data_IF_185716244913
#
_entry.id   IF_185716244913
#
_cell.length_a   1.000
_cell.length_b   1.000
_cell.length_c   1.000
_cell.angle_alpha   90.00
_cell.angle_beta   90.00
_cell.angle_gamma   90.00
#
_symmetry.space_group_name_H-M   'P 1'
#
loop_
_entity.id
_entity.type
_entity.pdbx_description
1 polymer ?
#
# COMPACT_ATOMS: atom_id res chain seq x y z
N UNK A 1 -22.23 -18.14 0.96
CA UNK A 1 -20.83 -17.48 0.78
C UNK A 1 -20.71 -17.04 -0.39
N UNK A 2 -20.64 -15.76 -0.65
CA UNK A 2 -21.12 -15.10 -2.15
C UNK A 2 -19.46 -14.54 -2.26
N UNK A 3 -18.22 -15.21 -3.46
CA UNK A 3 -16.90 -14.57 -3.30
C UNK A 3 -16.57 -13.89 -4.72
N UNK A 4 -15.84 -12.90 -4.66
CA UNK A 4 -15.46 -12.56 -6.09
C UNK A 4 -13.54 -12.68 -6.05
N UNK A 5 -12.72 -13.08 -7.28
CA UNK A 5 -11.66 -13.28 -7.09
C UNK A 5 -11.24 -12.12 -8.42
N UNK A 6 -9.78 -11.62 -7.58
CA UNK A 6 -8.91 -10.84 -8.81
C UNK A 6 -7.08 -11.19 -9.23
N UNK A 7 -6.87 -10.93 -10.19
CA UNK A 7 -5.74 -11.63 -10.86
C UNK A 7 -4.83 -9.78 -10.84
N UNK A 8 -4.08 -10.16 -9.70
CA UNK A 8 -2.88 -8.67 -9.99
C UNK A 8 -1.57 -8.92 -10.49
N UNK A 9 -0.92 -8.28 -11.40
CA UNK A 9 0.34 -8.75 -11.46
C UNK A 9 1.22 -8.72 -10.38
N UNK A 10 2.15 -9.38 -9.76
CA UNK A 10 2.97 -9.97 -8.93
C UNK A 10 4.53 -10.35 -8.94
N UNK A 11 5.43 -9.85 -9.13
CA UNK A 11 6.84 -10.42 -8.92
C UNK A 11 7.48 -10.55 -7.61
N UNK A 12 7.29 -9.79 -6.89
CA UNK A 12 7.84 -10.04 -5.85
C UNK A 12 7.65 -11.86 -4.75
N UNK A 13 7.00 -12.64 -5.21
CA UNK A 13 6.93 -13.60 -4.48
C UNK A 13 6.54 -14.16 -3.28
N UNK A 14 6.78 -15.41 -2.45
CA UNK A 14 6.00 -15.23 -1.33
C UNK A 14 6.46 -14.93 -0.34
N UNK A 15 8.15 -14.27 0.15
CA UNK A 15 8.20 -13.83 0.65
C UNK A 15 8.03 -12.21 0.56
N UNK A 16 8.44 -11.36 -0.25
CA UNK A 16 8.15 -10.23 -0.40
C UNK A 16 6.66 -9.89 -0.07
N UNK A 17 5.49 -11.20 -0.38
CA UNK A 17 4.18 -11.31 -0.17
C UNK A 17 4.13 -11.31 1.96
N UNK A 18 5.10 -12.18 2.54
CA UNK A 18 4.89 -12.21 3.87
C UNK A 18 5.22 -11.09 4.63
N UNK A 19 6.11 -10.33 3.92
CA UNK A 19 7.02 -9.49 4.71
C UNK A 19 6.31 -8.31 5.06
N UNK A 20 5.39 -7.74 4.44
CA UNK A 20 3.91 -6.90 4.49
C UNK A 20 3.03 -7.80 5.42
N UNK A 21 2.04 -8.45 4.47
CA UNK A 21 1.48 -9.47 5.18
C UNK A 21 0.85 -9.62 6.46
N UNK A 22 2.16 -9.87 7.45
CA UNK A 22 2.31 -10.42 8.85
C UNK A 22 2.12 -9.13 9.19
N UNK A 23 2.03 -7.27 8.96
CA UNK A 23 1.73 -6.66 9.63
C UNK A 23 0.36 -5.88 9.07
N UNK A 24 -0.47 -6.06 9.48
CA UNK A 24 -2.42 -5.75 9.25
C UNK A 24 -2.95 -4.59 9.56
N UNK A 25 -1.97 -3.75 10.41
CA UNK A 25 -1.79 -2.72 11.52
C UNK A 25 -1.46 -1.42 10.28
N UNK A 26 -0.17 -1.91 9.30
CA UNK A 26 0.73 -1.14 8.68
C UNK A 26 -0.33 -1.12 7.16
N UNK A 27 -0.67 -2.71 6.82
CA UNK A 27 -1.13 -2.89 5.24
C UNK A 27 -2.55 -2.34 5.14
N UNK A 28 -3.63 -2.56 5.98
CA UNK A 28 -5.33 -2.26 5.74
C UNK A 28 -5.09 -0.89 6.08
N UNK A 29 -4.64 0.52 6.52
CA UNK A 29 -4.85 1.22 6.09
C UNK A 29 -4.32 2.04 4.96
N UNK A 30 -3.36 1.06 4.00
CA UNK A 30 -3.01 1.91 2.33
C UNK A 30 -4.17 1.57 1.65
N UNK A 31 -4.72 0.65 1.82
CA UNK A 31 -6.66 0.00 1.16
C UNK A 31 -6.80 0.77 0.08
N UNK A 32 -7.31 0.77 -1.10
CA UNK A 32 -8.15 1.82 -1.42
C UNK A 32 -9.66 2.44 -1.14
N UNK A 33 -9.98 1.82 -0.01
CA UNK A 33 -11.31 2.16 0.73
C UNK A 33 -10.53 2.57 1.93
N UNK A 34 -11.45 2.61 3.02
CA UNK A 34 -11.11 2.56 4.33
C UNK A 34 -11.14 1.78 5.11
N UNK A 35 -10.28 1.47 5.32
CA UNK A 35 -9.61 0.09 6.63
C UNK A 35 -9.23 0.42 7.42
N UNK A 36 -9.19 0.04 8.45
CA UNK A 36 -8.28 0.00 9.85
C UNK A 36 -8.14 -1.29 10.25
N UNK A 37 -6.99 -1.88 11.11
CA UNK A 37 -6.58 -2.53 12.08
C UNK A 37 -6.16 -1.78 13.32
N UNK A 38 -7.04 -2.31 14.40
CA UNK A 38 -7.03 -1.64 15.91
C UNK A 38 -6.23 -3.02 17.06
N UNK A 39 -5.39 -2.71 17.84
CA UNK A 39 -5.66 -3.77 19.09
C UNK A 39 -6.30 -2.98 19.76
N UNK A 40 -7.43 -4.31 20.17
CA UNK A 40 -8.26 -3.91 21.28
C UNK A 40 -8.45 -5.08 22.37
N UNK A 41 -7.72 -4.77 23.61
CA UNK A 41 -7.24 -5.63 24.70
C UNK A 41 -5.92 -6.61 24.15
N UNK A 42 -7.33 -8.01 23.55
CA UNK A 42 -5.60 -9.07 23.42
C UNK A 42 -6.05 -9.46 22.09
N UNK A 43 -7.04 -9.00 21.12
CA UNK A 43 -7.12 -8.94 19.68
C UNK A 43 -7.45 -8.40 18.84
N UNK A 44 -7.09 -8.21 17.90
CA UNK A 44 -6.90 -7.11 16.55
C UNK A 44 -8.60 -6.86 16.00
N UNK A 45 -8.80 -5.85 16.23
CA UNK A 45 -10.52 -5.35 15.32
C UNK A 45 -10.14 -4.95 14.17
N UNK A 46 -10.53 -5.26 12.96
CA UNK A 46 -10.47 -4.99 11.56
C UNK A 46 -11.66 -4.12 11.32
N UNK A 47 -11.76 -3.37 10.64
CA UNK A 47 -12.75 -2.81 10.34
C UNK A 47 -12.52 -1.95 8.46
N UNK A 48 -14.00 -2.20 7.94
CA UNK A 48 -13.57 -2.06 6.50
C UNK A 48 -15.16 -1.48 6.05
N UNK A 49 -14.81 0.17 5.52
CA UNK A 49 -15.93 0.94 4.78
C UNK A 49 -15.61 1.11 3.21
N UNK A 50 -16.93 1.07 2.47
CA UNK A 50 -16.97 1.18 1.31
C UNK A 50 -17.86 1.99 1.06
N UNK A 51 -17.68 3.46 0.68
CA UNK A 51 -18.64 4.60 0.41
C UNK A 51 -18.57 5.01 -1.43
N UNK A 52 -19.59 4.56 -1.97
CA UNK A 52 -20.44 4.72 -3.39
C UNK A 52 -21.34 5.79 -3.33
N UNK A 53 -21.75 6.38 -4.03
CA UNK A 53 -22.64 7.11 -4.46
C UNK A 53 -23.93 6.96 -3.85
N UNK A 54 -24.02 5.54 -4.24
CA UNK A 54 -25.88 5.06 -3.75
C UNK A 54 -25.90 4.28 -3.11
N UNK A 55 -24.24 3.91 -2.38
CA UNK A 55 -23.97 2.23 -1.80
C UNK A 55 -23.37 2.34 -0.66
N UNK A 56 -23.14 2.09 0.57
CA UNK A 56 -22.32 1.82 2.02
C UNK A 56 -22.43 0.61 2.41
N UNK A 57 -20.88 -0.16 2.06
CA UNK A 57 -20.76 -1.40 2.97
C UNK A 57 -20.08 -1.18 3.86
N UNK A 58 -19.96 -1.46 5.07
CA UNK A 58 -19.45 -1.51 6.44
C UNK A 58 -19.53 -2.87 7.32
N UNK A 59 -18.28 -3.22 7.50
CA UNK A 59 -17.72 -4.73 7.95
C UNK A 59 -16.92 -4.42 9.43
N UNK A 60 -17.09 -4.95 10.18
CA UNK A 60 -16.28 -4.77 11.70
C UNK A 60 -16.25 -6.07 12.46
N UNK A 61 -15.06 -6.63 12.82
CA UNK A 61 -15.17 -7.88 13.84
C UNK A 61 -13.80 -8.18 13.99
N UNK A 62 -13.31 -9.02 14.72
CA UNK A 62 -12.11 -9.81 14.93
C UNK A 62 -11.46 -9.95 14.18
N UNK A 63 -10.20 -9.91 14.08
CA UNK A 63 -9.80 -9.94 13.06
C UNK A 63 -8.50 -11.76 13.23
N UNK A 64 -8.55 -12.57 12.49
CA UNK A 64 -7.28 -13.94 12.47
C UNK A 64 -7.22 -13.52 11.58
N UNK A 65 -5.74 -14.29 11.58
CA UNK A 65 -4.43 -14.52 10.13
C UNK A 65 -3.79 -15.83 10.06
N UNK A 66 -4.24 -16.82 8.93
CA UNK A 66 -3.54 -17.98 8.51
C UNK A 66 -2.29 -17.63 7.44
N UNK A 67 -1.45 -18.01 7.23
CA UNK A 67 -0.37 -18.07 6.80
C UNK A 67 0.37 -19.26 6.17
N UNK A 68 0.01 -19.71 5.13
CA UNK A 68 0.45 -21.07 4.69
C UNK A 68 0.73 -20.56 2.79
N UNK A 69 2.18 -21.01 2.85
CA UNK A 69 2.82 -20.91 1.84
C UNK A 69 1.87 -21.19 0.60
N UNK A 70 1.56 -20.69 -0.61
CA UNK A 70 1.72 -19.18 -1.10
C UNK A 70 0.92 -18.93 -0.61
N UNK A 71 -0.36 -19.03 0.73
CA UNK A 71 -1.26 -18.31 0.72
C UNK A 71 -1.33 -17.52 2.16
N UNK A 72 -1.72 -16.20 2.00
CA UNK A 72 -2.29 -15.36 3.00
C UNK A 72 -3.77 -15.31 3.25
N UNK A 73 -4.19 -15.37 4.29
CA UNK A 73 -5.73 -15.23 4.82
C UNK A 73 -5.95 -14.66 6.11
N UNK A 74 -6.74 -13.65 5.66
CA UNK A 74 -7.73 -12.56 6.45
C UNK A 74 -8.94 -12.82 6.67
N UNK A 75 -9.30 -13.69 7.90
CA UNK A 75 -11.00 -14.00 8.66
C UNK A 75 -11.28 -12.73 9.63
N UNK A 76 -12.28 -12.15 8.96
CA UNK A 76 -12.67 -11.22 10.37
C UNK A 76 -14.65 -12.03 10.44
N UNK A 77 -14.29 -12.10 11.69
CA UNK A 77 -15.42 -12.33 12.49
C UNK A 77 -16.32 -10.98 13.15
N UNK A 78 -17.31 -10.90 12.38
CA UNK A 78 -18.21 -10.30 12.48
C UNK A 78 -19.28 -10.44 13.36
N UNK A 79 -20.13 -9.60 13.98
CA UNK A 79 -22.02 -9.59 15.07
C UNK A 79 -22.64 -10.27 13.66
N UNK A 80 -22.57 -9.83 12.26
CA UNK A 80 -23.35 -10.44 11.18
C UNK A 80 -23.12 -11.43 9.91
N UNK A 81 -21.79 -12.07 10.47
CA UNK A 81 -21.24 -13.49 9.99
C UNK A 81 -19.49 -12.94 9.43
N UNK A 82 -18.95 -13.08 8.71
CA UNK A 82 -17.45 -13.76 7.93
C UNK A 82 -17.77 -12.30 6.66
N UNK A 83 -16.26 -11.84 7.12
CA UNK A 83 -15.56 -11.27 5.55
C UNK A 83 -14.43 -12.00 5.71
N UNK A 84 -13.46 -12.75 4.45
CA UNK A 84 -13.27 -13.25 4.45
C UNK A 84 -12.01 -12.87 3.12
N UNK A 85 -10.57 -12.16 3.22
CA UNK A 85 -9.77 -11.67 1.92
C UNK A 85 -8.43 -13.03 1.99
N UNK A 86 -8.33 -13.82 1.16
CA UNK A 86 -7.44 -14.25 0.85
C UNK A 86 -6.42 -14.06 -0.08
N UNK A 87 -5.28 -14.31 -0.19
CA UNK A 87 -3.93 -13.43 -1.35
C UNK A 87 -3.30 -15.09 -1.44
N UNK A 88 -2.99 -15.60 -2.75
CA UNK A 88 -1.55 -16.37 -3.51
C UNK A 88 -0.94 -15.80 -3.76
N UNK A 89 0.44 -16.16 -3.59
CA UNK A 89 1.40 -15.43 -4.45
C UNK A 89 1.62 -16.91 -6.32
N UNK A 90 1.41 -16.49 -7.10
CA UNK A 90 1.32 -17.44 -8.22
C UNK A 90 2.07 -16.87 -9.48
N UNK A 91 2.99 -17.40 -9.92
CA UNK A 91 3.76 -17.52 -10.88
C UNK A 91 3.53 -16.02 -11.65
N UNK A 92 4.27 -15.00 -11.31
CA UNK A 92 4.27 -13.62 -11.90
C UNK A 92 2.76 -12.81 -11.35
N UNK A 93 2.01 -13.29 -10.41
CA UNK A 93 0.30 -12.40 -10.27
C UNK A 93 0.31 -13.00 -8.65
N UNK A 94 -0.66 -12.32 -8.42
CA UNK A 94 -1.53 -12.23 -6.88
C UNK A 94 -2.73 -12.96 -7.14
N UNK A 95 -2.89 -13.47 -6.35
CA UNK A 95 -4.71 -13.96 -6.97
C UNK A 95 -5.18 -13.26 -5.02
N UNK A 96 -5.76 -12.63 -5.62
CA UNK A 96 -6.68 -11.97 -4.64
C UNK A 96 -8.24 -12.30 -4.19
N UNK A 97 -8.53 -12.97 -3.47
CA UNK A 97 -9.96 -13.28 -3.15
C UNK A 97 -10.90 -12.46 -2.05
N UNK A 98 -12.06 -12.13 -2.16
CA UNK A 98 -12.84 -11.56 -1.35
C UNK A 98 -14.47 -12.38 -1.46
N UNK A 99 -14.70 -12.87 0.37
CA UNK A 99 -15.75 -13.62 0.41
C UNK A 99 -16.16 -12.91 1.75
N UNK A 100 -17.16 -13.14 1.67
CA UNK A 100 -18.52 -13.12 2.65
C UNK A 100 -19.49 -13.58 3.06
N UNK A 101 -19.75 -14.11 4.42
CA UNK A 101 -20.95 -14.68 4.49
C UNK A 101 -21.56 -14.30 5.48
N UNK A 102 -22.62 -13.40 5.13
CA UNK A 102 -23.61 -12.05 5.91
C UNK A 102 -24.99 -12.56 5.08
N UNK A 103 -26.16 -12.27 5.70
CA UNK A 103 -27.44 -12.19 5.38
C UNK A 103 -27.25 -10.80 4.22
N UNK A 104 -28.32 -11.43 3.38
CA UNK A 104 -28.18 -10.68 1.46
C UNK A 104 -26.96 -10.67 0.50
N UNK A 105 -25.57 -11.62 1.25
CA UNK A 105 -24.41 -11.84 0.41
C UNK A 105 -24.60 -11.61 -0.87
N UNK A 106 -25.21 -12.15 -1.99
CA UNK A 106 -25.86 -12.32 -3.35
C UNK A 106 -25.70 -10.56 -3.76
N UNK A 107 -25.82 -9.91 -3.09
CA UNK A 107 -25.85 -8.86 -3.50
C UNK A 107 -25.10 -7.77 -3.23
N UNK A 108 -23.71 -8.58 -2.87
CA UNK A 108 -22.41 -7.99 -2.68
C UNK A 108 -21.23 -8.41 -3.73
N UNK A 109 -21.67 -8.86 -4.84
CA UNK A 109 -20.88 -9.20 -5.63
C UNK A 109 -19.71 -7.98 -6.43
N UNK A 110 -20.22 -6.58 -6.63
CA UNK A 110 -19.56 -5.69 -7.16
C UNK A 110 -18.61 -5.27 -5.92
N UNK A 111 -19.19 -5.00 -4.89
CA UNK A 111 -18.30 -4.73 -3.75
C UNK A 111 -17.31 -5.51 -3.20
N UNK A 112 -17.45 -7.03 -3.10
CA UNK A 112 -16.40 -7.72 -3.02
C UNK A 112 -15.65 -7.71 -4.31
N UNK A 113 -15.97 -7.62 -5.53
CA UNK A 113 -15.36 -7.50 -6.39
C UNK A 113 -14.20 -6.43 -6.36
N UNK A 114 -14.27 -4.94 -5.82
CA UNK A 114 -13.82 -3.84 -5.55
C UNK A 114 -12.91 -4.20 -4.39
N UNK A 115 -13.11 -4.99 -3.62
CA UNK A 115 -12.40 -5.34 -2.43
C UNK A 115 -11.39 -6.32 -2.82
N UNK A 116 -11.61 -7.28 -3.64
CA UNK A 116 -10.88 -8.11 -4.14
C UNK A 116 -9.32 -7.92 -5.03
N UNK A 117 -9.83 -6.84 -6.20
CA UNK A 117 -8.96 -5.81 -6.91
C UNK A 117 -8.04 -4.69 -6.17
N UNK A 118 -8.93 -4.01 -5.43
CA UNK A 118 -8.02 -3.18 -4.58
C UNK A 118 -7.29 -3.56 -3.33
N UNK A 119 -7.37 -4.32 -2.32
CA UNK A 119 -6.63 -5.08 -1.85
C UNK A 119 -5.53 -6.03 -2.46
N UNK A 120 -5.64 -6.74 -3.46
CA UNK A 120 -4.93 -7.27 -4.34
C UNK A 120 -3.90 -6.53 -4.64
N UNK A 121 -4.24 -5.13 -5.74
CA UNK A 121 -3.52 -4.45 -6.41
C UNK A 121 -2.42 -4.02 -5.10
N UNK A 122 -3.11 -3.46 -3.83
CA UNK A 122 -2.28 -2.72 -3.12
C UNK A 122 -1.67 -3.81 -2.16
N UNK A 123 -1.63 -4.94 -2.25
CA UNK A 123 -0.95 -5.94 -1.24
C UNK A 123 0.47 -5.93 -1.99
N UNK A 124 0.08 -6.64 -3.24
CA UNK A 124 1.03 -6.64 -4.83
C UNK A 124 1.54 -5.53 -4.94
N UNK A 125 1.34 -4.30 -4.43
CA UNK A 125 2.27 -3.06 -4.70
C UNK A 125 3.40 -2.78 -3.43
N UNK A 126 2.59 -2.78 -2.29
CA UNK A 126 3.53 -2.82 -1.15
C UNK A 126 4.41 -4.02 -1.10
N UNK A 127 4.43 -4.97 -1.14
CA UNK A 127 5.10 -6.22 -0.81
C UNK A 127 6.34 -6.14 -1.63
N UNK A 128 6.27 -5.44 -3.16
CA UNK A 128 7.43 -5.31 -4.50
C UNK A 128 8.35 -3.90 -3.55
N UNK A 129 7.29 -3.12 -3.21
CA UNK A 129 8.12 -1.79 -3.32
C UNK A 129 8.98 -1.61 -1.18
N UNK A 130 8.13 -2.98 -0.96
CA UNK A 130 8.59 -3.43 0.51
C UNK A 130 10.33 -3.73 0.27
N UNK A 131 10.02 -4.81 -0.69
CA UNK A 131 11.00 -6.13 -0.82
C UNK A 131 12.49 -5.21 -1.19
N UNK A 132 12.16 -4.45 -2.27
CA UNK A 132 13.11 -3.43 -2.73
C UNK A 132 13.82 -2.44 -2.26
N UNK A 133 13.18 -1.50 -1.02
CA UNK A 133 13.39 -0.49 -0.32
C UNK A 133 13.91 -1.18 1.04
N UNK A 134 13.27 -2.02 1.82
CA UNK A 134 13.73 -1.70 3.10
C UNK A 134 15.11 -2.10 3.33
N UNK A 135 15.94 -3.11 2.43
CA UNK A 135 17.15 -3.36 2.77
C UNK A 135 17.89 -1.64 2.25
N UNK A 136 17.76 -0.89 2.01
CA UNK A 136 18.26 0.30 1.75
C UNK A 136 18.13 1.66 2.68
N UNK A 137 16.94 1.28 3.79
CA UNK A 137 16.75 2.35 4.80
C UNK A 137 16.91 2.05 5.82
N UNK A 138 17.42 2.93 6.44
CA UNK A 138 18.27 2.80 8.43
C UNK A 138 17.64 4.02 8.94
N UNK A 139 16.77 3.70 9.70
CA UNK A 139 16.27 5.13 10.54
C UNK A 139 14.70 4.65 11.70
N UNK A 140 13.88 5.79 11.36
CA UNK A 140 12.30 5.72 11.70
C UNK A 140 11.59 5.77 10.50
N UNK A 141 10.33 5.79 10.62
CA UNK A 141 9.10 5.75 9.73
C UNK A 141 8.80 7.05 8.85
N UNK A 142 9.20 8.05 10.08
CA UNK A 142 9.02 9.69 9.97
C UNK A 142 10.35 10.43 9.30
N UNK A 143 11.80 9.76 9.60
CA UNK A 143 13.00 10.11 9.34
C UNK A 143 14.29 9.12 8.96
N UNK A 144 14.69 9.21 7.76
CA UNK A 144 15.63 7.71 7.45
C UNK A 144 16.27 8.07 6.41
N UNK A 145 17.77 7.63 6.59
CA UNK A 145 18.64 7.74 5.42
C UNK A 145 18.56 6.11 4.71
N UNK A 146 18.52 6.80 3.50
CA UNK A 146 18.30 6.13 2.47
C UNK A 146 19.88 5.84 1.25
N UNK A 147 19.84 4.57 1.17
CA UNK A 147 21.44 4.13 0.85
C UNK A 147 21.36 3.68 -0.71
N UNK A 148 22.38 4.38 -1.65
CA UNK A 148 22.12 3.63 -3.01
C UNK A 148 21.24 4.07 -4.01
N UNK A 149 20.01 5.16 -3.80
CA UNK A 149 19.01 5.56 -4.07
C UNK A 149 19.38 5.40 -5.98
N UNK A 150 18.36 5.79 -6.19
CA UNK A 150 18.11 6.31 -8.31
C UNK A 150 16.93 6.70 -8.51
N UNK A 151 16.82 7.63 -9.16
CA UNK A 151 15.34 8.26 -9.53
C UNK A 151 14.09 7.20 -9.52
N UNK A 152 14.19 6.02 -10.58
CA UNK A 152 13.27 5.09 -10.94
C UNK A 152 12.88 4.07 -9.73
N UNK A 153 13.58 4.26 -8.28
CA UNK A 153 13.15 3.72 -7.15
C UNK A 153 12.31 4.70 -6.74
N UNK A 154 11.86 6.06 -6.66
CA UNK A 154 10.83 6.72 -5.98
C UNK A 154 9.50 6.29 -6.29
N UNK A 155 8.82 5.56 -7.33
CA UNK A 155 7.98 4.44 -7.50
C UNK A 155 7.51 3.90 -6.24
N UNK A 156 8.96 3.14 -5.60
CA UNK A 156 8.84 2.52 -4.61
C UNK A 156 9.16 2.67 -3.52
N UNK A 157 10.05 3.45 -3.35
CA UNK A 157 10.04 4.27 -1.43
C UNK A 157 8.59 5.47 -1.71
N UNK A 158 7.98 5.80 -2.35
CA UNK A 158 6.51 6.23 -1.95
C UNK A 158 5.55 5.60 -1.63
N UNK A 159 5.47 4.70 -2.00
CA UNK A 159 5.09 3.36 -1.53
C UNK A 159 5.41 2.19 -0.37
N UNK A 160 6.90 2.23 0.21
CA UNK A 160 7.52 2.38 1.35
C UNK A 160 7.27 3.13 2.51
N UNK A 161 6.70 4.29 1.99
CA UNK A 161 6.77 5.84 3.00
C UNK A 161 5.03 5.24 3.60
N UNK A 162 4.30 5.28 2.36
CA UNK A 162 2.51 5.25 2.31
C UNK A 162 2.11 3.30 3.59
N UNK A 163 3.20 2.61 3.33
CA UNK A 163 2.81 1.40 4.36
C UNK A 163 3.23 1.82 5.51
N UNK A 164 4.70 2.51 5.41
CA UNK A 164 5.36 2.97 6.90
C UNK A 164 4.48 3.46 8.32
N UNK A 165 3.61 4.76 7.03
CA UNK A 165 3.20 5.47 7.70
C UNK A 165 1.75 5.27 7.91
N UNK A 166 1.02 4.20 7.19
CA UNK A 166 -0.41 4.18 7.08
C UNK A 166 -1.20 5.31 6.25
N UNK A 167 -0.13 6.30 5.97
CA UNK A 167 -0.84 7.78 5.37
C UNK A 167 -1.16 8.17 3.37
N UNK A 168 -2.10 8.06 3.35
CA UNK A 168 -2.43 8.84 2.30
C UNK A 168 -2.27 10.03 1.50
N UNK A 169 -2.24 10.77 2.35
CA UNK A 169 -1.25 11.83 1.93
C UNK A 169 0.16 12.31 3.15
N UNK A 170 1.02 12.88 2.16
CA UNK A 170 2.05 13.25 2.87
C UNK A 170 3.20 13.81 1.97
N UNK A 171 4.05 14.87 2.92
CA UNK A 171 5.24 15.36 2.19
C UNK A 171 6.13 14.37 2.22
N UNK A 172 7.00 14.14 1.11
CA UNK A 172 8.71 13.54 0.99
C UNK A 172 9.78 14.40 0.49
N UNK A 173 10.48 14.67 2.22
CA UNK A 173 11.83 15.61 1.55
C UNK A 173 13.39 14.45 1.53
N UNK A 174 13.64 14.46 0.81
CA UNK A 174 15.04 13.80 0.52
C UNK A 174 16.45 14.97 0.39
N UNK A 175 17.44 15.34 0.83
CA UNK A 175 18.78 16.01 1.22
C UNK A 175 19.91 14.68 1.33
N UNK A 176 20.66 15.38 0.43
CA UNK A 176 22.48 14.47 -0.31
C UNK A 176 23.20 16.21 -0.92
N UNK A 177 23.51 16.74 0.58
CA UNK A 177 24.72 17.57 -0.26
C UNK A 177 23.82 18.28 -1.25
N UNK A 178 24.43 19.05 -2.41
CA UNK A 178 23.58 19.73 -3.25
C UNK A 178 22.74 19.05 -4.43
N UNK A 179 21.97 17.70 -3.48
CA UNK A 179 20.89 17.54 -4.33
C UNK A 179 20.03 17.32 -3.53
N UNK A 180 18.18 17.44 -3.81
CA UNK A 180 17.10 17.84 -3.09
C UNK A 180 15.91 16.72 -3.92
N UNK A 181 14.89 16.26 -3.29
CA UNK A 181 13.93 16.28 -3.79
C UNK A 181 12.99 16.53 -2.93
N UNK A 182 11.42 16.80 -3.15
CA UNK A 182 9.81 16.95 -2.90
C UNK A 182 9.22 16.35 -3.54
N UNK A 183 8.50 15.38 -2.67
CA UNK A 183 7.69 14.46 -3.69
C UNK A 183 5.84 15.15 -2.58
N UNK A 184 5.18 15.36 -3.26
CA UNK A 184 3.93 15.38 -2.40
C UNK A 184 2.65 14.78 -2.73
N UNK A 185 2.51 14.12 -2.01
CA UNK A 185 1.50 13.09 -1.94
C UNK A 185 0.08 13.51 -1.55
N UNK A 186 -0.88 13.64 -2.26
CA UNK A 186 -2.02 13.80 -1.72
C UNK A 186 -3.62 12.59 -2.01
N UNK A 187 -3.88 12.37 -0.79
CA UNK A 187 -4.82 11.00 -0.92
C UNK A 187 -4.73 10.26 -1.67
N UNK A 188 -3.05 9.54 -1.78
CA UNK A 188 -2.73 8.58 -2.61
C UNK A 188 -2.66 8.95 -4.18
N UNK A 189 -2.46 10.24 -4.62
CA UNK A 189 -2.01 10.48 -6.10
C UNK A 189 -0.54 11.42 -5.72
N UNK A 190 0.42 11.14 -6.35
CA UNK A 190 1.35 11.64 -6.83
C UNK A 190 1.08 13.17 -7.54
N UNK A 191 1.16 14.08 -6.82
CA UNK A 191 0.64 15.15 -7.74
C UNK A 191 1.88 15.81 -8.39
N UNK A 192 3.02 15.78 -7.62
CA UNK A 192 4.45 16.68 -8.05
C UNK A 192 5.31 15.99 -7.23
N UNK A 193 6.29 16.28 -8.14
CA UNK A 193 7.88 15.71 -7.74
C UNK A 193 8.75 17.13 -8.46
N UNK A 194 9.64 17.80 -7.08
CA UNK A 194 10.24 18.70 -7.17
C UNK A 194 11.47 18.37 -7.08
N UNK A 195 12.75 18.51 -7.68
CA UNK A 195 14.24 18.33 -7.45
C UNK A 195 14.88 19.13 -8.06
N UNK A 196 16.23 19.36 -7.05
CA UNK A 196 17.20 20.45 -7.53
C UNK A 196 18.68 19.39 -7.39
N UNK A 197 19.25 19.73 -7.99
CA UNK A 197 20.99 19.02 -8.48
C UNK A 197 21.55 20.49 -8.34
N UNK A 198 23.50 19.56 -8.32
CA UNK A 198 24.16 20.51 -9.29
C UNK A 198 24.45 21.01 -10.70
N UNK A 199 23.17 20.11 -11.53
CA UNK A 199 22.48 20.60 -12.92
C UNK A 199 21.66 21.89 -12.87
N UNK A 200 20.56 22.08 -11.86
CA UNK A 200 19.42 22.49 -12.28
C UNK A 200 18.56 22.14 -11.17
N UNK A 201 17.56 22.64 -11.21
CA UNK A 201 15.97 22.56 -10.83
C UNK A 201 15.10 21.80 -11.77
N UNK A 202 13.96 21.32 -11.38
CA UNK A 202 13.00 20.59 -12.01
C UNK A 202 11.71 20.22 -11.68
N UNK A 203 10.51 20.53 -12.06
CA UNK A 203 9.40 19.92 -11.40
C UNK A 203 8.98 18.66 -12.58
N UNK A 204 8.43 17.95 -12.15
CA UNK A 204 7.30 16.94 -12.82
C UNK A 204 6.10 16.79 -12.75
N UNK A 205 5.45 17.12 -13.16
CA UNK A 205 3.74 16.82 -12.95
C UNK A 205 3.42 15.48 -13.00
N UNK A 206 3.34 14.90 -12.13
CA UNK A 206 2.87 13.42 -12.33
C UNK A 206 1.67 12.73 -12.56
N UNK A 207 0.14 13.59 -11.41
CA UNK A 207 -0.94 13.31 -11.72
C UNK A 207 -1.52 11.66 -11.55
N UNK A 208 -0.96 10.79 -10.62
CA UNK A 208 -1.12 9.27 -11.26
C UNK A 208 -1.75 9.08 -9.56
N UNK A 209 -2.50 7.89 -9.56
CA UNK A 209 -2.15 6.97 -8.40
C UNK A 209 -1.15 6.15 -8.22
N UNK A 210 -0.59 6.33 -6.78
CA UNK A 210 0.78 5.87 -6.15
C UNK A 210 1.20 4.41 -6.57
N UNK A 211 -0.82 3.70 -6.41
CA UNK A 211 -0.81 1.94 -7.43
C UNK A 211 -0.86 1.87 -8.32
N UNK A 212 -0.66 3.00 -9.23
CA UNK A 212 -0.15 2.96 -10.28
C UNK A 212 0.77 3.39 -11.28
N UNK A 213 1.91 4.13 -10.85
CA UNK A 213 3.14 4.97 -11.06
C UNK A 213 4.45 3.07 -11.32
N UNK A 214 4.80 3.79 -12.24
CA UNK A 214 5.90 2.95 -12.58
C UNK A 214 7.35 3.81 -12.07
N UNK A 215 8.36 2.67 -12.66
CA UNK A 215 9.71 3.36 -12.45
C UNK A 215 9.98 4.37 -13.66
N UNK A 216 9.21 3.71 -14.57
CA UNK A 216 9.89 4.75 -16.26
C UNK A 216 8.98 6.24 -15.83
N UNK A 217 7.94 6.55 -15.03
CA UNK A 217 7.76 7.74 -14.94
C UNK A 217 8.41 8.64 -13.87
N UNK A 218 9.73 7.82 -13.46
CA UNK A 218 10.82 8.67 -12.92
C UNK A 218 11.89 9.00 -13.52
N UNK A 219 11.75 8.77 -14.90
CA UNK A 219 12.97 8.26 -15.74
C UNK A 219 13.56 9.34 -15.91
N UNK A 220 14.57 9.41 -16.66
CA UNK A 220 15.43 11.54 -16.08
C UNK A 220 15.88 12.28 -15.88
N UNK A 221 15.05 12.02 -14.59
CA UNK A 221 15.63 12.73 -13.32
C UNK A 221 17.20 12.28 -12.62
N UNK A 222 17.94 13.08 -12.35
CA UNK A 222 19.35 13.04 -12.11
C UNK A 222 19.59 12.59 -10.42
N UNK A 223 18.44 12.23 -9.80
CA UNK A 223 18.72 11.79 -8.71
C UNK A 223 19.60 10.46 -8.54
N UNK A 224 20.73 10.80 -7.58
CA UNK A 224 21.47 9.62 -7.35
C UNK A 224 22.24 9.47 -5.92
N UNK A 225 22.44 8.21 -5.26
CA UNK A 225 23.11 8.61 -4.29
C UNK A 225 22.64 8.54 -2.50
N UNK A 226 23.48 8.88 -1.71
CA UNK A 226 22.74 8.68 -0.27
C UNK A 226 21.84 10.07 0.06
N UNK A 227 20.51 9.52 0.65
CA UNK A 227 19.74 10.80 1.37
C UNK A 227 18.99 10.59 2.40
N UNK A 228 19.43 12.06 3.33
CA UNK A 228 18.52 12.02 4.01
C UNK A 228 16.90 12.17 3.59
N UNK A 229 15.98 11.36 4.26
CA UNK A 229 14.68 11.65 3.89
C UNK A 229 14.25 11.57 4.69
N UNK A 230 13.44 12.46 5.01
CA UNK A 230 11.90 13.18 6.09
C UNK A 230 10.60 13.51 5.75
N UNK A 231 9.76 12.65 6.31
CA UNK A 231 8.10 12.44 5.91
C UNK A 231 7.60 14.17 7.16
N UNK A 232 7.08 14.48 6.02
CA UNK A 232 6.05 15.88 6.77
C UNK A 232 4.69 15.29 6.50
N UNK A 233 4.06 15.78 7.59
CA UNK A 233 2.68 15.75 7.67
C UNK A 233 1.98 16.67 6.39
N UNK A 234 0.71 16.28 5.79
CA UNK A 234 -0.23 17.49 5.38
C UNK A 234 -1.22 17.35 6.03
N UNK A 235 -1.68 18.31 6.64
CA UNK A 235 -2.76 18.75 7.06
C UNK A 235 -3.80 18.25 6.62
N UNK A 236 -5.12 17.26 7.01
CA UNK A 236 -6.03 17.02 6.96
C UNK A 236 -7.06 18.02 5.87
#
# INVERSE_FOLDING_TARGET
MESKTARVPFSGGWEALISVAVNPEELFPTFPYRAEVTKAEERLIAKLSIKSFLWKFEFEGALELAFNEPHVTYVIKGRKGLLILSFMADDGNLLARASADIPGEKLLGKKLRLIAEGSGKTLARMAESHHIIAPLVFGSAREFILKEFRAPLLAHLLRYVMLKTGRRSFRMIGEAGDSRFVAEVLRGVIEKVEYETASGSSIIEVGKNILDVSEDDFTGMELAGRYMVKIEEHGQ
#
